data_IF_313536759333
#
_entry.id   IF_313536759333
#
_cell.length_a   1.000
_cell.length_b   1.000
_cell.length_c   1.000
_cell.angle_alpha   90.00
_cell.angle_beta   90.00
_cell.angle_gamma   90.00
#
_symmetry.space_group_name_H-M   'P 1'
#
loop_
_entity.id
_entity.type
_entity.pdbx_description
1 polymer ?
#
# COMPACT_ATOMS: atom_id res chain seq x y z
N UNK A 1 27.13 4.84 -59.99
CA UNK A 1 28.79 5.40 -59.16
C UNK A 1 28.26 6.68 -59.54
N UNK A 2 28.48 7.71 -58.91
CA UNK A 2 29.16 9.26 -58.86
C UNK A 2 28.75 9.43 -57.11
N UNK A 3 30.24 10.09 -56.76
CA UNK A 3 30.17 10.92 -55.58
C UNK A 3 30.17 11.95 -55.70
N UNK A 4 29.57 12.60 -54.13
CA UNK A 4 29.80 14.18 -54.07
C UNK A 4 30.05 14.24 -52.55
N UNK A 5 30.66 13.88 -51.89
CA UNK A 5 30.75 14.46 -50.53
C UNK A 5 31.17 15.59 -50.42
N UNK A 6 30.76 17.09 -49.98
CA UNK A 6 31.36 18.28 -49.22
C UNK A 6 30.54 18.90 -48.32
N UNK A 7 30.83 18.69 -46.96
CA UNK A 7 30.56 20.17 -45.84
C UNK A 7 29.26 20.65 -46.17
N UNK A 8 28.94 20.81 -44.51
CA UNK A 8 28.26 21.67 -44.15
C UNK A 8 27.85 21.71 -42.31
N UNK A 9 28.68 22.34 -41.82
CA UNK A 9 28.71 22.14 -39.85
C UNK A 9 27.54 22.56 -39.31
N UNK A 10 26.69 22.16 -38.63
CA UNK A 10 26.17 22.87 -37.41
C UNK A 10 25.81 24.05 -37.09
N UNK A 11 24.91 24.71 -36.21
CA UNK A 11 24.10 23.86 -35.21
C UNK A 11 22.46 23.50 -34.60
N UNK A 12 22.13 23.20 -33.43
CA UNK A 12 20.99 22.94 -32.45
C UNK A 12 19.46 23.38 -32.95
N UNK A 13 18.90 21.96 -32.79
CA UNK A 13 17.38 22.23 -32.35
C UNK A 13 17.11 20.76 -32.09
N UNK A 14 16.80 20.61 -30.77
CA UNK A 14 16.04 20.93 -30.12
C UNK A 14 14.50 19.82 -29.85
N UNK A 15 14.20 19.08 -29.89
CA UNK A 15 13.29 18.60 -29.67
C UNK A 15 13.17 17.08 -28.99
N UNK A 16 13.55 17.14 -27.21
CA UNK A 16 12.91 15.69 -26.63
C UNK A 16 11.56 15.79 -27.01
N UNK A 17 10.54 14.81 -27.85
CA UNK A 17 9.34 14.79 -27.67
C UNK A 17 9.34 13.17 -26.64
N UNK A 18 9.46 13.22 -25.24
CA UNK A 18 8.71 11.88 -24.66
C UNK A 18 7.44 12.20 -24.38
N UNK A 19 6.90 11.32 -25.53
CA UNK A 19 5.68 11.16 -25.41
C UNK A 19 4.77 10.71 -23.60
N UNK A 20 4.83 11.06 -22.92
CA UNK A 20 4.21 10.63 -21.72
C UNK A 20 2.61 10.80 -21.78
N UNK A 21 1.95 9.69 -21.62
CA UNK A 21 0.48 9.34 -21.61
C UNK A 21 0.10 9.02 -20.34
N UNK A 22 0.00 9.54 -19.30
CA UNK A 22 -0.45 9.37 -18.08
C UNK A 22 -1.62 9.46 -18.08
N UNK A 23 -3.15 9.27 -18.54
CA UNK A 23 -4.07 9.40 -18.39
C UNK A 23 -4.58 9.21 -17.22
N UNK A 24 -4.24 10.53 -16.42
CA UNK A 24 -5.19 10.64 -14.82
C UNK A 24 -6.54 11.09 -14.96
N UNK A 25 -7.32 10.74 -15.12
CA UNK A 25 -8.72 10.62 -15.08
C UNK A 25 -9.23 9.99 -13.98
N UNK A 26 -9.82 10.54 -12.52
CA UNK A 26 -10.31 9.92 -11.61
C UNK A 26 -10.51 10.89 -10.65
N UNK A 27 -11.59 11.63 -11.11
CA UNK A 27 -12.22 13.06 -10.11
C UNK A 27 -13.49 12.27 -8.78
N UNK A 28 -12.61 12.17 -8.50
CA UNK A 28 -13.35 11.72 -6.82
C UNK A 28 -13.33 13.27 -6.16
N UNK A 29 -14.17 13.97 -5.29
CA UNK A 29 -13.91 15.56 -4.63
C UNK A 29 -12.97 15.04 -3.19
N UNK A 30 -11.93 14.05 -3.77
CA UNK A 30 -11.05 13.44 -2.01
C UNK A 30 -9.74 14.17 -2.68
N UNK A 31 -8.68 13.75 -1.61
CA UNK A 31 -7.18 14.07 -1.97
C UNK A 31 -6.92 13.27 -3.19
N UNK A 32 -5.74 13.98 -4.03
CA UNK A 32 -5.25 12.88 -5.00
C UNK A 32 -4.45 12.18 -4.60
N UNK A 33 -4.94 10.59 -5.11
CA UNK A 33 -4.10 9.50 -4.56
C UNK A 33 -3.05 9.45 -5.99
N UNK A 34 -1.52 8.26 -5.68
CA UNK A 34 -0.54 8.20 -6.75
C UNK A 34 -0.43 6.51 -6.32
N UNK A 35 -0.02 6.01 -7.35
CA UNK A 35 0.67 4.45 -7.21
C UNK A 35 1.33 4.18 -6.02
N UNK A 36 0.77 3.69 -4.98
CA UNK A 36 1.86 3.29 -3.87
C UNK A 36 1.40 1.49 -3.60
N UNK A 37 2.47 0.90 -3.94
CA UNK A 37 3.01 -0.60 -3.06
C UNK A 37 3.89 -0.81 -2.65
N UNK A 38 4.28 -1.58 -2.45
CA UNK A 38 5.66 -2.16 -2.02
C UNK A 38 5.40 -4.13 -1.58
N UNK A 39 6.42 -4.48 -0.59
CA UNK A 39 6.51 -5.64 0.13
C UNK A 39 6.94 -5.41 1.72
N UNK A 40 5.76 -6.69 2.49
CA UNK A 40 6.19 -6.78 3.93
C UNK A 40 6.93 -7.67 4.13
N UNK A 41 7.93 -8.14 4.94
CA UNK A 41 8.51 -8.94 5.58
C UNK A 41 8.48 -9.04 7.60
N UNK A 42 8.65 -10.03 7.91
CA UNK A 42 9.00 -10.08 9.45
C UNK A 42 10.06 -11.29 9.62
N UNK A 43 11.23 -10.91 10.19
CA UNK A 43 12.05 -12.09 10.53
C UNK A 43 12.82 -12.46 8.80
N UNK A 44 12.74 -11.66 8.34
CA UNK A 44 13.26 -12.26 6.45
C UNK A 44 12.48 -12.64 5.98
N UNK A 45 11.31 -13.38 6.58
CA UNK A 45 10.19 -13.76 5.36
C UNK A 45 9.10 -12.95 5.04
N UNK A 46 8.79 -12.94 4.18
CA UNK A 46 7.18 -12.82 3.43
C UNK A 46 6.30 -13.34 4.23
N UNK A 47 5.56 -11.85 4.63
CA UNK A 47 4.13 -11.97 5.25
C UNK A 47 3.25 -11.91 4.70
N UNK A 48 2.33 -13.12 4.33
CA UNK A 48 1.12 -13.28 3.68
C UNK A 48 0.24 -12.76 4.14
N UNK A 49 -0.99 -12.42 3.64
CA UNK A 49 -2.41 -12.20 3.52
C UNK A 49 -2.39 -11.16 4.98
N UNK A 50 -1.46 -10.23 5.40
CA UNK A 50 -1.35 -8.68 6.48
C UNK A 50 -2.54 -7.76 5.47
N UNK A 51 -3.35 -7.36 6.30
CA UNK A 51 -4.08 -5.99 6.07
C UNK A 51 -3.04 -5.06 6.55
N UNK A 52 -2.88 -4.27 5.18
CA UNK A 52 -2.02 -3.25 5.45
C UNK A 52 -2.91 -1.74 5.08
N UNK A 53 -2.59 -0.89 6.20
CA UNK A 53 -3.51 0.33 6.18
C UNK A 53 -2.93 2.00 6.25
N UNK A 54 -3.01 2.52 5.42
CA UNK A 54 -2.38 3.80 5.39
C UNK A 54 -3.56 4.90 5.75
N UNK A 55 -3.18 5.30 6.95
CA UNK A 55 -4.00 6.28 7.28
C UNK A 55 -3.29 7.63 7.25
N UNK A 56 -3.61 8.67 6.47
CA UNK A 56 -3.85 9.97 6.06
C UNK A 56 -3.31 10.64 7.52
N UNK A 57 -2.61 11.34 7.26
CA UNK A 57 -2.45 12.72 8.92
C UNK A 57 -3.56 13.81 8.23
N UNK A 58 -3.59 13.67 6.87
CA UNK A 58 -4.78 14.67 6.54
C UNK A 58 -6.40 14.70 7.01
N UNK A 59 -7.06 15.31 7.89
CA UNK A 59 -8.50 15.14 8.27
C UNK A 59 -9.53 14.67 6.80
N UNK A 60 -10.60 13.51 7.57
CA UNK A 60 -11.52 13.66 6.69
C UNK A 60 -11.18 12.78 5.45
N UNK A 61 -9.57 12.50 5.09
CA UNK A 61 -9.65 11.83 3.85
C UNK A 61 -9.63 10.21 4.00
N UNK A 62 -10.32 9.90 2.98
CA UNK A 62 -9.93 8.08 2.93
C UNK A 62 -8.91 7.45 3.35
N UNK A 63 -8.81 6.24 4.29
CA UNK A 63 -7.42 4.91 3.94
C UNK A 63 -7.19 4.80 3.04
N UNK A 64 -5.80 4.41 2.49
CA UNK A 64 -5.46 3.52 1.25
C UNK A 64 -5.49 1.74 2.30
N UNK A 65 -5.70 0.85 1.40
CA UNK A 65 -5.98 -0.03 2.13
C UNK A 65 -5.17 -1.64 0.95
N UNK A 66 -4.72 -2.55 1.32
CA UNK A 66 -4.38 -3.39 0.74
C UNK A 66 -4.29 -4.84 1.72
N UNK A 67 -4.31 -6.10 0.98
CA UNK A 67 -3.88 -6.92 1.86
C UNK A 67 -2.52 -7.75 0.38
N UNK A 68 -1.47 -7.71 1.52
CA UNK A 68 -0.57 -8.81 0.77
C UNK A 68 -0.83 -10.65 0.58
N UNK A 69 -0.14 -10.25 -0.57
CA UNK A 69 -0.23 -12.08 -1.76
C UNK A 69 0.81 -12.76 -1.06
N UNK A 70 1.14 -13.73 -1.21
CA UNK A 70 1.58 -14.95 -0.83
C UNK A 70 3.58 -14.31 -0.60
N UNK A 71 3.90 -13.51 -1.54
CA UNK A 71 5.28 -13.25 -1.79
C UNK A 71 4.98 -11.57 -0.74
N UNK A 72 4.01 -11.86 0.19
CA UNK A 72 4.07 -10.20 1.04
C UNK A 72 4.36 -8.91 0.14
N UNK A 73 3.92 -8.87 -1.06
CA UNK A 73 3.92 -7.87 -1.75
C UNK A 73 2.28 -7.13 -1.91
N UNK A 74 2.01 -5.90 -1.42
CA UNK A 74 0.79 -5.47 -1.35
C UNK A 74 0.92 -3.94 -2.43
N UNK A 75 -0.74 -4.07 -3.14
CA UNK A 75 -0.95 -2.91 -3.66
C UNK A 75 -2.04 -1.76 -3.04
N UNK A 76 -1.79 -0.47 -2.76
CA UNK A 76 -2.78 0.47 -2.21
C UNK A 76 -4.03 0.66 -3.22
N UNK A 77 -5.43 0.81 -2.55
CA UNK A 77 -6.57 1.11 -2.81
C UNK A 77 -7.43 1.88 -2.03
N UNK A 78 -7.72 3.40 -2.28
CA UNK A 78 -8.49 4.25 -1.73
C UNK A 78 -9.80 4.03 -1.99
N UNK A 79 -9.71 4.57 -3.81
CA UNK A 79 -10.92 5.12 -4.01
C UNK A 79 -11.96 3.78 -5.18
N UNK A 80 -10.61 3.29 -5.68
CA UNK A 80 -11.13 2.75 -6.79
C UNK A 80 -9.87 1.37 -6.75
N UNK A 81 -9.79 -0.15 -7.42
CA UNK A 81 -8.70 -0.91 -7.03
C UNK A 81 -7.58 -0.67 -7.58
N UNK A 82 -6.63 -0.56 -7.02
CA UNK A 82 -5.21 -0.45 -6.98
C UNK A 82 -5.13 0.73 -7.67
N UNK A 83 -5.83 2.33 -7.41
CA UNK A 83 -5.59 3.65 -7.24
C UNK A 83 -4.67 4.13 -7.03
N UNK A 84 -4.43 3.74 -5.56
CA UNK A 84 -3.01 3.82 -4.97
C UNK A 84 -3.41 4.74 -3.29
N UNK A 85 -2.47 5.32 -2.62
CA UNK A 85 -2.87 6.23 -1.72
C UNK A 85 -2.90 7.71 -1.94
N UNK A 86 -3.60 8.35 -1.12
CA UNK A 86 -3.55 10.09 -0.80
C UNK A 86 -2.48 10.53 -1.20
N UNK A 87 -2.02 11.43 -1.61
CA UNK A 87 -1.03 12.12 -1.62
C UNK A 87 -0.30 12.88 -0.21
N UNK A 88 0.40 12.60 0.26
CA UNK A 88 0.69 13.32 1.38
C UNK A 88 1.30 12.12 2.82
N UNK A 89 1.61 12.62 3.85
CA UNK A 89 2.06 11.51 5.01
C UNK A 89 0.66 11.13 5.32
N UNK A 90 1.29 9.37 5.42
CA UNK A 90 0.03 8.42 5.99
C UNK A 90 0.97 7.80 7.19
N UNK A 91 0.53 7.76 8.26
CA UNK A 91 0.55 6.93 8.95
C UNK A 91 0.34 5.17 9.06
N UNK A 92 1.14 4.08 9.04
CA UNK A 92 0.87 2.76 8.22
C UNK A 92 1.01 1.73 9.62
N UNK A 93 -0.65 0.93 9.30
CA UNK A 93 -0.39 0.26 10.10
C UNK A 93 -0.72 -1.46 9.47
N UNK A 94 -0.33 -2.13 9.87
CA UNK A 94 -0.19 -3.70 9.28
C UNK A 94 -0.48 -4.57 10.56
N UNK A 95 -1.48 -5.31 10.08
CA UNK A 95 -2.10 -6.77 11.22
C UNK A 95 -1.97 -7.67 10.26
N UNK A 96 -2.08 -8.87 11.00
CA UNK A 96 -1.74 -10.40 10.43
C UNK A 96 -1.88 -11.27 11.82
N UNK A 97 -3.55 -11.84 11.69
CA UNK A 97 -4.01 -12.54 13.14
C UNK A 97 -4.38 -13.93 12.13
N UNK A 98 -4.00 -14.72 12.98
CA UNK A 98 -4.10 -16.09 12.69
C UNK A 98 -5.56 -16.60 12.79
N UNK A 99 -5.81 -17.77 12.03
CA UNK A 99 -7.72 -18.23 12.67
C UNK A 99 -7.79 -17.85 13.52
N UNK A 100 -9.40 -17.26 13.95
CA UNK A 100 -10.05 -17.24 14.94
C UNK A 100 -10.70 -18.65 15.30
N UNK A 101 -10.68 -18.75 16.89
CA UNK A 101 -10.79 -19.90 17.93
C UNK A 101 -12.35 -19.90 17.14
N UNK A 102 -12.79 -20.87 17.24
CA UNK A 102 -14.34 -21.67 16.74
C UNK A 102 -15.02 -21.43 17.79
N UNK A 103 -16.18 -20.37 17.38
CA UNK A 103 -17.27 -20.38 18.28
C UNK A 103 -17.94 -21.52 19.37
N UNK A 104 -18.20 -21.19 20.37
CA UNK A 104 -18.84 -22.23 21.28
C UNK A 104 -20.11 -22.62 20.68
N UNK A 105 -20.57 -23.93 20.44
CA UNK A 105 -21.51 -24.52 19.76
C UNK A 105 -22.84 -23.86 19.72
N UNK A 106 -23.23 -23.47 21.15
CA UNK A 106 -24.52 -23.32 21.40
C UNK A 106 -24.69 -21.15 21.13
N UNK A 107 -23.51 -20.90 20.54
CA UNK A 107 -23.44 -19.37 20.41
C UNK A 107 -23.34 -19.52 18.55
N UNK A 108 -22.91 -19.78 18.14
CA UNK A 108 -22.89 -20.50 16.73
C UNK A 108 -24.05 -20.66 16.17
N UNK A 109 -25.38 -20.85 16.64
CA UNK A 109 -26.70 -20.63 16.34
C UNK A 109 -27.13 -19.33 15.83
N UNK A 110 -26.49 -18.75 16.68
CA UNK A 110 -27.33 -17.16 16.38
C UNK A 110 -25.67 -15.82 15.55
N UNK A 111 -26.29 -15.88 14.77
CA UNK A 111 -25.31 -15.14 13.47
C UNK A 111 -24.91 -13.67 14.15
N UNK A 112 -25.75 -13.11 15.05
CA UNK A 112 -25.96 -12.06 15.23
C UNK A 112 -24.55 -11.85 16.25
N UNK A 113 -24.86 -12.67 17.23
CA UNK A 113 -24.11 -12.68 18.47
C UNK A 113 -22.47 -13.71 17.70
N UNK A 114 -22.01 -14.33 17.07
CA UNK A 114 -21.62 -14.55 16.56
C UNK A 114 -20.44 -14.15 15.95
N UNK A 115 -20.76 -12.92 15.16
CA UNK A 115 -20.05 -11.85 14.49
C UNK A 115 -19.56 -10.89 15.64
N UNK A 116 -20.42 -10.44 16.75
CA UNK A 116 -19.93 -9.80 18.00
C UNK A 116 -18.81 -10.57 19.10
N UNK A 117 -18.96 -11.53 18.90
CA UNK A 117 -18.12 -12.44 19.90
C UNK A 117 -17.16 -12.95 18.81
N UNK A 118 -16.39 -12.44 17.87
CA UNK A 118 -15.70 -13.26 16.77
C UNK A 118 -14.51 -12.65 17.37
N UNK A 119 -13.45 -13.13 18.14
CA UNK A 119 -12.27 -13.02 18.50
C UNK A 119 -11.64 -12.89 17.65
N UNK A 120 -10.27 -11.83 17.76
CA UNK A 120 -9.18 -11.58 16.63
C UNK A 120 -8.32 -12.84 17.24
N UNK A 121 -8.00 -14.03 15.99
CA UNK A 121 -7.04 -14.49 15.94
C UNK A 121 -5.74 -14.39 16.70
N UNK A 122 -4.63 -15.07 17.36
CA UNK A 122 -3.22 -14.97 17.51
C UNK A 122 -2.86 -14.04 17.13
N UNK A 123 -2.20 -12.73 16.91
CA UNK A 123 -0.99 -12.39 16.38
C UNK A 123 0.13 -12.86 15.86
N UNK A 124 0.13 -13.30 14.59
CA UNK A 124 1.13 -13.68 13.83
C UNK A 124 2.29 -12.86 13.69
N UNK A 125 2.37 -11.29 13.67
CA UNK A 125 3.24 -9.96 13.48
C UNK A 125 3.30 -9.38 15.20
N UNK A 126 4.06 -8.88 15.46
CA UNK A 126 4.41 -8.01 16.72
C UNK A 126 3.20 -7.02 16.64
N UNK A 127 2.12 -6.98 18.10
CA UNK A 127 1.47 -5.48 17.70
C UNK A 127 1.58 -4.48 18.18
N UNK A 128 2.21 -4.17 17.49
CA UNK A 128 3.18 -2.60 18.13
C UNK A 128 2.58 -1.83 16.74
N UNK A 129 2.54 -2.88 15.65
CA UNK A 129 2.66 -2.47 13.79
C UNK A 129 1.30 -2.40 13.56
N UNK A 130 0.35 -3.07 14.65
CA UNK A 130 -1.24 -3.23 14.40
C UNK A 130 -2.24 -1.40 14.19
N UNK A 131 -1.21 -0.63 15.23
CA UNK A 131 -1.81 0.43 14.90
C UNK A 131 -1.40 1.48 14.72
N UNK A 132 -1.75 2.38 13.99
CA UNK A 132 -0.76 3.69 13.54
C UNK A 132 0.11 4.31 14.19
N UNK A 133 -0.40 4.44 15.45
CA UNK A 133 -0.04 5.24 16.50
C UNK A 133 1.10 4.28 17.11
N UNK A 134 1.41 3.02 17.56
CA UNK A 134 2.15 2.19 18.13
C UNK A 134 3.23 1.62 17.61
N UNK A 135 2.85 1.94 15.39
CA UNK A 135 3.93 1.17 14.57
C UNK A 135 4.85 2.04 14.35
N UNK A 136 4.69 3.48 14.72
CA UNK A 136 5.74 4.16 14.31
C UNK A 136 6.15 4.46 12.43
N UNK A 137 5.30 3.70 12.06
CA UNK A 137 5.59 3.22 10.31
C UNK A 137 4.85 4.52 9.81
N UNK A 138 5.34 4.93 8.44
CA UNK A 138 5.07 6.46 8.27
C UNK A 138 5.51 6.33 6.88
N UNK A 139 4.78 7.23 5.49
CA UNK A 139 4.87 6.64 4.24
C UNK A 139 4.54 7.92 3.63
N UNK A 140 5.46 8.66 3.14
CA UNK A 140 5.43 10.15 2.23
C UNK A 140 4.66 9.52 1.09
N UNK A 141 3.26 10.02 0.09
CA UNK A 141 3.38 9.40 -0.80
C UNK A 141 3.40 10.38 -1.63
N UNK A 142 4.15 10.58 -2.52
CA UNK A 142 4.49 11.69 -3.70
C UNK A 142 3.59 11.71 -5.13
N UNK A 143 2.76 12.49 -5.19
CA UNK A 143 1.95 12.96 -6.54
C UNK A 143 3.09 12.51 -7.26
N UNK A 144 2.44 11.77 -8.87
CA UNK A 144 3.01 11.35 -10.11
C UNK A 144 3.80 10.45 -10.36
N UNK A 145 4.30 9.99 -9.17
CA UNK A 145 4.87 8.93 -8.92
C UNK A 145 4.59 7.55 -8.91
N UNK A 146 5.65 6.39 -8.86
CA UNK A 146 5.14 4.91 -8.65
C UNK A 146 6.13 5.03 -7.16
N UNK A 147 5.48 5.02 -6.09
CA UNK A 147 5.60 4.92 -4.77
C UNK A 147 5.95 3.48 -4.32
N UNK A 148 7.00 2.96 -3.91
CA UNK A 148 7.11 1.69 -2.83
C UNK A 148 7.48 2.11 -1.89
N UNK A 149 6.64 2.15 -0.91
CA UNK A 149 7.39 1.17 0.36
C UNK A 149 7.16 -0.08 1.39
N UNK A 150 8.84 -0.45 1.02
CA UNK A 150 8.79 -1.70 1.41
C UNK A 150 9.42 -1.87 3.14
N UNK A 151 8.16 -2.64 4.33
CA UNK A 151 8.52 -2.27 5.37
C UNK A 151 8.76 -4.02 5.89
N UNK A 152 10.36 -3.92 6.26
CA UNK A 152 10.55 -5.09 7.44
C UNK A 152 9.80 -4.85 8.78
N UNK A 153 9.34 -5.54 9.19
CA UNK A 153 8.67 -5.87 10.42
C UNK A 153 9.93 -6.74 11.77
N UNK A 154 9.92 -6.09 12.70
CA UNK A 154 11.02 -6.24 13.62
C UNK A 154 10.41 -6.39 14.96
N UNK A 155 11.39 -7.10 16.07
CA UNK A 155 10.78 -7.34 16.99
C UNK A 155 9.50 -8.63 17.68
N UNK A 156 9.59 -9.10 18.63
CA UNK A 156 8.73 -9.74 19.41
C UNK A 156 7.76 -9.74 19.68
N UNK A 157 6.94 -11.07 19.05
CA UNK A 157 5.31 -11.19 19.35
C UNK A 157 4.57 -11.04 20.76
N UNK A 158 5.52 -11.03 21.61
CA UNK A 158 5.53 -10.07 23.05
C UNK A 158 5.08 -8.70 23.13
N UNK A 159 4.04 -8.35 24.28
CA UNK A 159 3.82 -6.78 24.40
C UNK A 159 5.17 -6.13 24.74
#
# INVERSE_FOLDING_TARGET
MSFGSLRGSAPVVGAALVVAILIGCGSSNGVPVAKARGTITYKGKPVAKAAVSFIPETPGTVPALATTDENGSYTLSTYGNGDGAPVGRCRVAISLTGPSPPLPEHLAKAEAAAETLRMPGKPLIPKKYFSPETSRLTADVVAKTDNVFDFPLDGDLTP
#
